data_IF_378505296372
#
_entry.id   IF_378505296372
#
_cell.length_a   1.000
_cell.length_b   1.000
_cell.length_c   1.000
_cell.angle_alpha   90.00
_cell.angle_beta   90.00
_cell.angle_gamma   90.00
#
_symmetry.space_group_name_H-M   'P 1'
#
loop_
_entity.id
_entity.type
_entity.pdbx_description
1 polymer ?
#
# COMPACT_ATOMS: atom_id res chain seq x y z
N UNK A 1 57.00 -11.95 -1.40
CA UNK A 1 56.15 -10.87 -1.37
C UNK A 1 56.33 -9.58 -2.41
N UNK A 2 55.99 -8.38 -2.69
CA UNK A 2 56.58 -7.08 -2.96
C UNK A 2 55.54 -6.44 -2.05
N UNK A 3 56.01 -5.27 -1.59
CA UNK A 3 55.71 -4.13 -0.73
C UNK A 3 54.91 -3.53 -1.85
N UNK A 4 53.48 -3.31 -1.78
CA UNK A 4 52.73 -2.02 -2.27
C UNK A 4 53.48 -0.97 -1.88
N UNK A 5 53.38 0.36 -2.90
CA UNK A 5 54.02 1.60 -2.35
C UNK A 5 53.03 2.61 -1.89
N UNK A 6 53.41 3.09 -1.41
CA UNK A 6 52.91 4.63 0.09
C UNK A 6 51.58 4.68 -1.23
N UNK A 7 51.66 5.12 -2.24
CA UNK A 7 50.62 5.74 -3.33
C UNK A 7 49.91 4.82 -3.55
N UNK A 8 49.89 3.27 -3.87
CA UNK A 8 49.05 2.03 -4.04
C UNK A 8 48.26 2.34 -2.73
N UNK A 9 48.56 1.98 -1.50
CA UNK A 9 47.92 1.93 -0.58
C UNK A 9 46.89 3.29 -0.24
N UNK A 10 47.50 4.31 -1.04
CA UNK A 10 46.36 5.90 -0.31
C UNK A 10 44.96 5.72 -1.77
N UNK A 11 45.60 5.36 -2.93
CA UNK A 11 44.46 4.28 -3.89
C UNK A 11 43.85 3.42 -3.56
N UNK A 12 44.08 2.30 -2.90
CA UNK A 12 43.27 1.35 -2.25
C UNK A 12 42.48 2.08 -1.07
N UNK A 13 43.31 3.04 -0.28
CA UNK A 13 41.85 3.38 0.78
C UNK A 13 41.36 4.47 -0.01
N UNK A 14 41.36 4.84 -0.72
CA UNK A 14 40.63 6.40 -1.69
C UNK A 14 39.41 5.27 -1.97
N UNK A 15 39.64 4.04 -2.75
CA UNK A 15 37.99 3.54 -3.11
C UNK A 15 37.58 2.41 -2.42
N UNK A 16 38.14 2.66 -0.95
CA UNK A 16 37.13 2.12 0.38
C UNK A 16 36.78 2.85 0.41
N UNK A 17 37.29 3.77 1.00
CA UNK A 17 36.63 5.14 1.60
C UNK A 17 35.38 5.67 0.64
N UNK A 18 35.34 5.71 -0.40
CA UNK A 18 34.53 6.23 -1.21
C UNK A 18 33.37 5.69 -1.40
N UNK A 19 33.68 3.91 -1.06
CA UNK A 19 32.41 3.26 -1.05
C UNK A 19 31.45 3.01 0.11
N UNK A 20 32.04 3.90 1.22
CA UNK A 20 31.03 4.13 2.21
C UNK A 20 29.94 5.26 1.90
N UNK A 21 29.16 4.58 1.12
CA UNK A 21 27.50 5.19 0.52
C UNK A 21 27.18 5.35 2.11
N UNK A 22 26.53 5.70 2.46
CA UNK A 22 25.57 5.67 4.00
C UNK A 22 24.16 5.23 3.11
N UNK A 23 23.75 3.99 3.22
CA UNK A 23 22.57 3.73 2.15
C UNK A 23 21.08 3.87 3.22
N UNK A 24 21.07 5.48 2.66
CA UNK A 24 19.57 5.45 3.61
C UNK A 24 18.51 4.62 2.35
N UNK A 25 17.17 4.50 3.08
CA UNK A 25 16.41 3.33 3.19
C UNK A 25 15.63 5.03 1.98
N UNK A 26 15.70 4.38 0.50
CA UNK A 26 15.08 5.53 -0.57
C UNK A 26 13.79 5.95 0.05
N UNK A 27 13.66 7.04 0.52
CA UNK A 27 12.49 7.78 0.98
C UNK A 27 11.69 8.57 -0.14
N UNK A 28 10.09 8.02 -0.71
CA UNK A 28 9.75 8.62 -2.09
C UNK A 28 8.40 9.15 -0.88
N UNK A 29 7.52 9.36 -2.48
CA UNK A 29 6.52 10.25 -2.37
C UNK A 29 5.75 9.72 -3.55
N UNK A 30 3.85 9.50 -3.23
CA UNK A 30 3.68 9.11 -4.56
C UNK A 30 2.68 10.69 -5.52
N UNK A 31 2.97 10.87 -6.10
CA UNK A 31 2.42 12.23 -6.76
C UNK A 31 1.14 12.11 -7.12
N UNK A 32 0.10 11.93 -6.82
CA UNK A 32 -1.08 11.43 -7.43
C UNK A 32 -1.71 13.21 -7.76
N UNK A 33 -2.62 12.68 -8.84
CA UNK A 33 -2.96 14.43 -9.89
C UNK A 33 -4.22 14.12 -10.58
N UNK A 34 -5.37 13.63 -9.21
CA UNK A 34 -6.44 13.36 -9.77
C UNK A 34 -7.02 14.67 -9.20
N UNK A 35 -6.67 15.54 -9.12
CA UNK A 35 -7.30 17.03 -9.18
C UNK A 35 -7.32 17.86 -9.61
N UNK A 36 -8.45 19.39 -9.84
CA UNK A 36 -7.98 20.18 -10.71
C UNK A 36 -7.06 21.50 -9.70
N UNK A 37 -6.77 21.72 -8.75
CA UNK A 37 -5.99 22.66 -8.21
C UNK A 37 -4.66 22.33 -8.28
N UNK A 38 -3.75 21.72 -8.44
CA UNK A 38 -2.42 21.18 -8.09
C UNK A 38 -1.60 22.65 -8.63
N UNK A 39 -0.34 22.91 -8.26
CA UNK A 39 0.87 23.25 -8.57
C UNK A 39 1.17 23.18 -10.36
N UNK A 40 1.84 23.05 -11.13
CA UNK A 40 2.45 22.80 -11.84
C UNK A 40 3.42 21.73 -12.19
N UNK A 41 3.77 20.63 -12.75
CA UNK A 41 5.06 19.83 -12.39
C UNK A 41 6.17 20.15 -12.24
N UNK A 42 6.90 21.33 -12.89
CA UNK A 42 7.94 22.24 -12.46
C UNK A 42 8.28 22.94 -11.10
N UNK A 43 6.89 23.28 -10.35
CA UNK A 43 6.64 23.93 -9.13
C UNK A 43 7.31 22.88 -7.78
N UNK A 44 6.17 21.58 -8.15
CA UNK A 44 6.55 20.13 -7.54
C UNK A 44 7.48 19.66 -7.56
N UNK A 45 8.66 19.65 -8.64
CA UNK A 45 9.70 19.12 -8.83
C UNK A 45 10.85 19.77 -7.72
N UNK A 46 10.45 21.57 -8.04
CA UNK A 46 11.12 22.47 -7.15
C UNK A 46 11.09 22.28 -5.96
N UNK A 47 9.89 22.02 -5.29
CA UNK A 47 9.78 21.99 -3.81
C UNK A 47 10.03 20.45 -3.43
N UNK A 48 9.82 19.66 -4.12
CA UNK A 48 10.32 18.06 -3.59
C UNK A 48 12.01 18.25 -3.55
N UNK A 49 12.57 18.55 -4.74
CA UNK A 49 13.97 18.67 -4.61
C UNK A 49 14.79 20.09 -3.52
N UNK A 50 14.19 20.77 -3.36
CA UNK A 50 14.40 22.14 -2.13
C UNK A 50 14.19 22.28 -0.84
N UNK A 51 12.99 21.38 -0.65
CA UNK A 51 12.01 21.42 0.61
C UNK A 51 11.90 20.42 1.28
N UNK A 52 11.95 19.30 0.77
CA UNK A 52 11.35 17.75 0.96
C UNK A 52 12.58 16.87 1.33
N UNK A 53 12.52 15.87 2.23
CA UNK A 53 13.21 14.67 2.89
C UNK A 53 13.19 13.69 0.81
N UNK A 54 12.42 13.80 0.52
CA UNK A 54 12.16 12.95 -0.69
C UNK A 54 13.28 12.81 -1.80
N UNK A 55 14.06 11.98 -1.77
CA UNK A 55 14.89 11.62 -2.91
C UNK A 55 13.91 11.25 -4.54
N UNK A 56 12.76 10.25 -3.98
CA UNK A 56 11.87 9.45 -5.23
C UNK A 56 10.55 9.80 -5.07
N UNK A 57 10.01 9.58 -6.36
CA UNK A 57 8.66 10.31 -6.81
C UNK A 57 8.34 9.07 -7.66
N UNK A 58 6.60 8.45 -6.90
CA UNK A 58 6.04 7.60 -8.22
C UNK A 58 4.74 8.11 -8.35
N UNK A 59 4.68 7.56 -9.65
CA UNK A 59 3.16 8.62 -10.85
C UNK A 59 2.56 7.41 -11.47
N UNK A 60 1.28 7.38 -11.36
CA UNK A 60 -0.08 6.38 -12.04
C UNK A 60 0.53 6.52 -13.47
N UNK A 61 0.86 7.23 -13.92
CA UNK A 61 1.25 7.37 -15.31
C UNK A 61 2.15 7.86 -16.06
N UNK A 62 2.72 7.91 -17.47
CA UNK A 62 3.81 8.06 -17.81
C UNK A 62 3.83 9.54 -18.45
N UNK A 63 3.41 10.70 -17.59
CA UNK A 63 2.97 12.20 -17.67
C UNK A 63 3.81 12.33 -18.43
N UNK A 64 4.26 13.37 -19.66
CA UNK A 64 5.54 13.79 -20.45
C UNK A 64 5.59 15.21 -19.87
N UNK A 65 5.08 15.87 -19.18
CA UNK A 65 5.23 17.03 -18.65
C UNK A 65 5.72 16.97 -17.13
N UNK A 66 5.60 15.94 -16.52
CA UNK A 66 6.21 15.47 -15.52
C UNK A 66 7.37 15.00 -15.64
N UNK A 67 7.59 14.11 -16.66
CA UNK A 67 8.79 13.48 -16.82
C UNK A 67 9.90 14.56 -17.47
N UNK A 68 9.61 15.48 -17.92
CA UNK A 68 10.24 16.54 -18.37
C UNK A 68 10.63 17.25 -17.13
N UNK A 69 9.40 17.83 -15.99
CA UNK A 69 10.01 18.65 -14.73
C UNK A 69 10.78 18.23 -13.90
N UNK A 70 11.06 16.34 -14.02
CA UNK A 70 11.79 16.12 -12.61
C UNK A 70 13.27 15.96 -13.85
N UNK A 71 13.35 16.13 -15.01
CA UNK A 71 14.69 16.03 -15.61
C UNK A 71 16.01 17.19 -14.85
N UNK A 72 17.20 16.54 -14.95
CA UNK A 72 18.56 17.03 -13.90
C UNK A 72 18.32 17.37 -12.21
N UNK A 73 16.67 16.96 -12.36
CA UNK A 73 16.27 17.46 -10.55
C UNK A 73 17.26 16.74 -9.89
N UNK A 74 17.85 15.43 -10.18
CA UNK A 74 18.42 14.01 -9.19
C UNK A 74 17.26 13.25 -8.40
N UNK A 75 16.42 13.20 -8.37
CA UNK A 75 15.21 12.51 -8.45
C UNK A 75 14.91 11.60 -8.82
N UNK A 76 14.55 10.16 -8.47
CA UNK A 76 14.44 9.22 -8.80
C UNK A 76 12.76 8.59 -9.09
N UNK A 77 12.23 8.28 -10.34
CA UNK A 77 11.04 8.44 -10.49
C UNK A 77 10.92 6.79 -11.27
N UNK A 78 9.79 6.55 -10.28
CA UNK A 78 8.90 5.43 -10.47
C UNK A 78 7.93 5.64 -11.52
N UNK A 79 7.64 5.03 -12.76
CA UNK A 79 6.62 5.62 -13.55
C UNK A 79 5.49 4.61 -13.48
N UNK A 80 3.87 3.83 -13.70
CA UNK A 80 3.23 3.33 -13.64
C UNK A 80 2.62 2.91 -14.94
N UNK A 81 2.19 2.00 -15.36
CA UNK A 81 1.45 1.29 -16.47
C UNK A 81 0.22 1.18 -16.36
N UNK A 82 -0.84 1.82 -16.77
CA UNK A 82 -2.40 1.32 -16.54
C UNK A 82 -2.64 0.33 -16.88
N UNK A 83 -3.50 -0.48 -16.04
CA UNK A 83 -3.49 -1.75 -15.30
C UNK A 83 -4.50 -2.56 -17.33
N UNK A 84 -5.15 -1.91 -17.82
CA UNK A 84 -5.57 -2.37 -19.64
C UNK A 84 -4.42 -2.47 -20.31
N UNK A 85 -3.23 -1.95 -20.37
CA UNK A 85 -1.93 -2.50 -21.42
C UNK A 85 -1.35 -3.38 -20.84
N UNK A 86 -1.81 -4.30 -20.09
CA UNK A 86 -0.76 -5.83 -19.45
C UNK A 86 -1.25 -6.90 -20.46
N UNK A 87 -2.10 -6.64 -21.41
CA UNK A 87 -2.08 -7.87 -22.19
C UNK A 87 -1.73 -7.19 -23.45
N UNK A 88 -1.71 -6.02 -23.81
CA UNK A 88 -1.04 -5.84 -25.00
C UNK A 88 0.78 -5.63 -24.92
N UNK A 89 1.23 -5.47 -23.74
CA UNK A 89 2.65 -5.18 -23.49
C UNK A 89 3.15 -6.82 -22.96
N UNK A 90 2.11 -7.57 -23.60
CA UNK A 90 2.73 -9.18 -23.76
C UNK A 90 3.29 -9.46 -25.31
N UNK A 91 3.08 -8.66 -25.80
CA UNK A 91 3.85 -8.68 -27.20
C UNK A 91 5.14 -7.68 -27.39
N UNK A 92 6.17 -8.49 -27.63
CA UNK A 92 7.35 -7.67 -27.55
C UNK A 92 7.82 -6.27 -28.10
N UNK A 93 6.89 -6.79 -29.50
CA UNK A 93 6.69 -5.13 -30.74
C UNK A 93 5.95 -3.84 -29.73
N UNK A 94 4.59 -4.09 -28.97
CA UNK A 94 4.10 -3.05 -28.32
C UNK A 94 5.03 -2.69 -27.21
N UNK A 95 5.97 -3.87 -26.25
CA UNK A 95 6.53 -3.59 -25.33
C UNK A 95 7.71 -2.44 -25.99
N UNK A 96 8.39 -3.04 -26.88
CA UNK A 96 8.92 -1.96 -27.57
C UNK A 96 9.18 -0.73 -28.01
N UNK A 97 7.54 -0.84 -28.90
CA UNK A 97 7.11 1.04 -28.93
C UNK A 97 6.94 1.51 -27.98
N UNK A 98 6.75 0.80 -26.70
CA UNK A 98 5.86 1.55 -25.35
C UNK A 98 7.37 2.05 -24.46
N UNK A 99 8.56 1.40 -24.28
CA UNK A 99 9.63 1.84 -24.34
C UNK A 99 10.29 2.61 -25.35
N UNK A 100 9.80 2.90 -26.17
CA UNK A 100 10.13 3.97 -27.16
C UNK A 100 9.92 5.19 -27.09
N UNK A 101 8.46 5.46 -26.87
CA UNK A 101 7.81 6.21 -26.66
C UNK A 101 7.58 6.97 -25.19
N UNK A 102 7.59 6.17 -24.32
CA UNK A 102 7.59 6.40 -23.06
C UNK A 102 9.06 6.87 -22.14
N UNK A 103 9.68 6.26 -22.06
CA UNK A 103 11.27 5.61 -21.29
C UNK A 103 12.67 7.06 -22.34
N UNK A 104 12.53 6.19 -23.02
CA UNK A 104 14.02 7.06 -24.42
C UNK A 104 14.00 8.35 -24.40
N UNK A 105 12.61 9.46 -24.52
CA UNK A 105 12.66 10.52 -24.49
C UNK A 105 12.71 11.31 -23.26
N UNK A 106 12.92 10.47 -22.46
CA UNK A 106 13.17 10.98 -20.83
C UNK A 106 14.39 10.82 -19.95
N UNK A 107 14.91 9.36 -20.16
CA UNK A 107 16.08 8.90 -19.20
C UNK A 107 17.29 8.93 -20.12
N UNK A 108 18.50 9.09 -19.92
CA UNK A 108 18.99 9.49 -18.24
C UNK A 108 18.40 11.07 -18.00
N UNK A 109 18.09 12.09 -18.25
CA UNK A 109 17.86 13.23 -17.38
C UNK A 109 17.30 13.26 -16.66
N UNK A 110 16.24 12.64 -16.96
CA UNK A 110 14.94 12.02 -15.55
C UNK A 110 15.12 10.64 -14.91
N UNK A 111 15.47 10.05 -13.65
CA UNK A 111 16.43 8.88 -13.50
C UNK A 111 14.85 8.12 -13.20
N UNK A 112 14.44 7.55 -14.23
CA UNK A 112 13.62 6.55 -13.99
C UNK A 112 14.31 5.16 -13.92
N UNK A 113 13.36 4.89 -12.61
CA UNK A 113 14.34 4.00 -11.86
C UNK A 113 13.46 2.60 -11.75
N UNK A 114 12.30 2.54 -11.62
CA UNK A 114 10.97 1.25 -11.41
C UNK A 114 10.22 1.89 -13.01
N UNK A 115 9.70 0.37 -13.60
CA UNK A 115 8.54 0.77 -14.01
C UNK A 115 7.77 -0.32 -13.40
N UNK A 116 6.46 0.08 -12.89
CA UNK A 116 5.09 -0.31 -12.03
C UNK A 116 4.21 -1.18 -13.56
N UNK A 117 4.45 -2.23 -13.48
CA UNK A 117 3.44 -2.42 -14.32
C UNK A 117 2.22 -2.79 -14.03
N UNK A 118 1.04 -1.80 -13.85
CA UNK A 118 -0.41 -2.05 -13.04
C UNK A 118 -0.15 -1.60 -11.58
N UNK A 119 -1.45 -1.59 -10.79
CA UNK A 119 -2.11 -1.76 -9.60
C UNK A 119 -3.01 -2.74 -9.34
N UNK A 120 -2.53 -2.84 -8.05
CA UNK A 120 -3.50 -4.02 -7.73
C UNK A 120 -4.54 -4.90 -8.29
N UNK A 121 -3.68 -5.71 -9.10
CA UNK A 121 -4.33 -6.57 -10.38
C UNK A 121 -5.52 -7.66 -10.05
N UNK A 122 -4.53 -7.85 -8.97
CA UNK A 122 -5.01 -9.33 -7.98
C UNK A 122 -6.59 -8.78 -6.82
N UNK A 123 -6.41 -7.72 -6.63
CA UNK A 123 -7.53 -6.75 -5.95
C UNK A 123 -8.90 -6.82 -7.42
N UNK A 124 -8.75 -6.29 -8.39
CA UNK A 124 -10.04 -6.41 -9.37
C UNK A 124 -9.90 -7.36 -10.55
N UNK A 125 -9.04 -8.80 -9.84
CA UNK A 125 -9.57 -9.89 -10.39
C UNK A 125 -9.95 -9.75 -12.04
N UNK A 126 -9.36 -9.25 -12.82
CA UNK A 126 -9.51 -9.51 -14.27
C UNK A 126 -8.57 -10.60 -14.64
N UNK A 127 -8.69 -11.42 -15.13
CA UNK A 127 -8.09 -12.94 -15.84
C UNK A 127 -7.20 -12.33 -16.50
N UNK A 128 -7.67 -11.69 -17.46
CA UNK A 128 -6.43 -10.71 -18.87
C UNK A 128 -5.23 -9.97 -18.20
N UNK A 129 -5.44 -9.42 -17.33
CA UNK A 129 -4.32 -8.46 -16.64
C UNK A 129 -3.86 -9.11 -15.60
N UNK A 130 -4.55 -10.33 -14.94
CA UNK A 130 -3.65 -11.57 -14.05
C UNK A 130 -3.38 -12.31 -14.84
N UNK A 131 -3.07 -13.14 -15.89
CA UNK A 131 -2.43 -13.66 -16.60
C UNK A 131 -1.54 -13.21 -17.99
N UNK A 132 -2.01 -12.04 -18.44
CA UNK A 132 -0.97 -10.95 -18.68
C UNK A 132 0.71 -10.32 -18.35
N UNK A 133 -0.12 -10.17 -17.13
CA UNK A 133 1.63 -9.08 -15.99
C UNK A 133 2.79 -10.31 -16.53
N UNK A 134 3.40 -11.11 -16.00
CA UNK A 134 4.71 -11.85 -15.84
C UNK A 134 5.18 -11.73 -17.66
N UNK A 135 4.09 -12.15 -18.83
CA UNK A 135 4.72 -12.10 -20.03
C UNK A 135 5.09 -10.51 -20.35
N UNK A 136 4.10 -9.59 -19.74
CA UNK A 136 4.30 -8.23 -20.20
C UNK A 136 5.43 -7.56 -18.93
N UNK A 137 5.57 -8.07 -18.17
CA UNK A 137 6.56 -7.95 -17.49
C UNK A 137 8.44 -8.57 -17.83
N UNK A 138 8.63 -9.51 -18.37
CA UNK A 138 9.69 -10.01 -19.45
C UNK A 138 9.92 -9.35 -20.66
N UNK A 139 8.62 -8.85 -21.61
CA UNK A 139 8.71 -8.00 -23.11
C UNK A 139 9.05 -6.89 -22.86
N UNK A 140 9.20 -6.09 -21.52
CA UNK A 140 9.22 -4.93 -21.37
C UNK A 140 10.77 -4.97 -21.14
N UNK A 141 11.40 -5.85 -20.12
CA UNK A 141 12.64 -5.79 -19.59
C UNK A 141 13.45 -6.61 -20.76
N UNK A 142 12.97 -7.29 -21.96
CA UNK A 142 13.93 -7.37 -22.72
C UNK A 142 13.72 -5.95 -23.61
N UNK A 143 12.63 -5.47 -24.00
CA UNK A 143 12.44 -3.81 -24.59
C UNK A 143 13.58 -3.40 -24.12
N UNK A 144 13.62 -2.57 -22.92
CA UNK A 144 14.77 -2.17 -21.86
C UNK A 144 16.20 -2.56 -22.47
N UNK A 145 16.09 -3.95 -22.84
CA UNK A 145 17.59 -4.75 -22.81
C UNK A 145 18.17 -3.84 -24.43
N UNK A 146 16.93 -4.06 -25.34
CA UNK A 146 17.30 -3.95 -26.52
C UNK A 146 17.17 -2.43 -26.84
N UNK A 147 17.17 -1.65 -25.86
CA UNK A 147 17.08 -0.27 -26.17
C UNK A 147 18.24 0.75 -25.92
N UNK A 148 19.31 -0.35 -25.09
CA UNK A 148 20.67 -0.18 -24.37
C UNK A 148 20.92 -0.02 -23.45
N UNK A 149 22.58 -0.17 -22.97
CA UNK A 149 23.00 0.02 -21.67
C UNK A 149 22.35 0.81 -20.86
N UNK A 150 22.03 1.69 -21.54
CA UNK A 150 21.37 3.22 -20.74
C UNK A 150 20.39 2.83 -19.68
N UNK A 151 19.66 1.81 -19.91
CA UNK A 151 18.56 1.70 -19.70
C UNK A 151 18.05 0.31 -19.04
N UNK A 152 19.31 -0.57 -18.64
CA UNK A 152 19.65 -1.89 -18.03
C UNK A 152 19.13 -1.65 -16.23
N UNK A 153 19.36 -0.95 -16.13
CA UNK A 153 19.23 -0.34 -14.45
C UNK A 153 17.62 0.20 -14.26
N UNK A 154 16.95 0.24 -15.13
CA UNK A 154 15.44 0.08 -14.88
C UNK A 154 15.01 -0.82 -14.79
N UNK A 155 14.33 -1.24 -13.68
CA UNK A 155 13.54 -2.44 -13.17
C UNK A 155 11.83 -2.56 -13.27
N UNK A 156 11.46 -3.30 -13.76
CA UNK A 156 10.31 -3.69 -13.92
C UNK A 156 9.93 -4.37 -13.13
N UNK A 157 8.29 -4.08 -12.25
CA UNK A 157 7.73 -4.42 -11.00
C UNK A 157 6.37 -4.11 -11.08
N UNK A 158 5.50 -5.04 -9.89
CA UNK A 158 4.06 -4.74 -9.90
C UNK A 158 3.90 -4.53 -8.96
N UNK A 159 2.55 -3.07 -8.50
CA UNK A 159 2.58 -3.24 -6.92
C UNK A 159 1.16 -4.25 -6.87
N UNK A 160 1.04 -4.42 -5.77
CA UNK A 160 0.05 -5.86 -4.85
C UNK A 160 -0.37 -5.29 -3.75
N UNK A 161 -1.78 -5.47 -3.62
CA UNK A 161 -2.47 -5.31 -2.67
C UNK A 161 -2.72 -6.50 -1.61
N UNK A 162 -2.81 -5.51 -0.24
CA UNK A 162 -2.93 -7.14 0.77
C UNK A 162 -3.86 -8.25 0.29
N UNK A 163 -4.89 -8.51 -0.27
CA UNK A 163 -5.30 -8.99 -0.68
C UNK A 163 -5.09 -10.50 -1.68
N UNK A 164 -3.78 -10.56 -1.27
CA UNK A 164 -2.75 -11.44 -1.93
C UNK A 164 -2.38 -12.93 -0.71
N UNK A 165 -2.85 -12.36 0.56
CA UNK A 165 -2.78 -13.88 1.82
C UNK A 165 -4.05 -14.24 2.20
N UNK A 166 -3.51 -16.03 2.24
CA UNK A 166 -4.49 -16.82 2.87
C UNK A 166 -4.97 -16.54 4.46
N UNK A 167 -6.18 -15.62 4.53
CA UNK A 167 -6.77 -16.18 5.40
C UNK A 167 -6.61 -15.16 6.42
N UNK A 168 -7.10 -14.81 7.90
CA UNK A 168 -6.37 -13.71 8.85
C UNK A 168 -5.17 -14.85 9.87
N UNK A 169 -3.99 -14.48 9.56
CA UNK A 169 -2.51 -15.30 10.38
C UNK A 169 -1.64 -14.36 10.74
N UNK A 170 -1.22 -14.69 11.97
CA UNK A 170 0.39 -14.28 12.38
C UNK A 170 1.13 -14.18 11.52
N UNK A 171 2.41 -13.19 10.95
CA UNK A 171 3.13 -12.92 10.18
C UNK A 171 3.72 -14.32 10.27
N UNK A 172 4.19 -15.17 10.88
CA UNK A 172 5.36 -16.70 10.67
C UNK A 172 4.59 -17.68 9.94
N UNK A 173 3.30 -17.00 10.29
CA UNK A 173 2.49 -18.17 9.26
C UNK A 173 1.75 -18.14 8.15
N UNK A 174 1.47 -16.42 7.61
CA UNK A 174 1.38 -16.30 6.70
C UNK A 174 1.67 -16.60 5.25
N UNK A 175 0.96 -17.20 4.35
CA UNK A 175 0.60 -17.70 3.25
C UNK A 175 0.63 -17.36 2.36
N UNK A 176 0.37 -17.10 0.38
CA UNK A 176 -0.18 -16.51 -0.27
C UNK A 176 -0.99 -17.23 -0.55
N UNK A 177 -2.58 -16.85 -1.00
CA UNK A 177 -3.65 -17.34 -1.47
C UNK A 177 -3.37 -18.24 -2.34
N UNK A 178 -4.13 -19.60 -1.65
CA UNK A 178 -3.85 -21.30 -2.52
C UNK A 178 -4.01 -21.07 -3.80
N UNK A 179 -5.03 -20.37 -4.94
CA UNK A 179 -5.66 -20.08 -5.72
C UNK A 179 -4.51 -19.55 -6.82
N UNK A 180 -3.63 -18.88 -5.81
CA UNK A 180 -2.84 -17.84 -6.59
C UNK A 180 -1.02 -18.51 -6.15
N UNK A 181 -0.52 -18.72 -5.42
CA UNK A 181 0.41 -18.69 -5.01
C UNK A 181 1.59 -19.83 -6.03
N UNK A 182 0.76 -21.22 -6.67
CA UNK A 182 1.47 -21.55 -7.88
C UNK A 182 1.21 -21.15 -8.99
N UNK A 183 0.31 -20.51 -9.26
CA UNK A 183 0.27 -20.23 -10.77
C UNK A 183 0.23 -18.00 -11.24
N UNK A 184 0.47 -17.44 -10.21
CA UNK A 184 0.81 -16.10 -9.90
C UNK A 184 2.11 -15.99 -9.46
N UNK A 185 2.12 -15.55 -7.70
CA UNK A 185 2.72 -15.41 -7.24
C UNK A 185 4.67 -15.76 -7.23
N UNK A 186 4.56 -17.29 -7.47
CA UNK A 186 5.41 -17.98 -7.59
C UNK A 186 6.17 -17.57 -8.86
N UNK A 187 5.00 -17.21 -10.09
CA UNK A 187 6.18 -16.65 -11.30
C UNK A 187 6.36 -15.23 -11.16
N UNK A 188 5.62 -14.61 -10.83
CA UNK A 188 6.25 -12.97 -10.16
C UNK A 188 6.91 -13.34 -9.73
N UNK A 189 7.71 -13.74 -8.44
CA UNK A 189 8.90 -14.00 -7.11
C UNK A 189 10.25 -14.25 -8.18
N UNK A 190 9.75 -16.00 -8.96
CA UNK A 190 10.74 -15.89 -9.91
C UNK A 190 11.60 -14.94 -11.18
N UNK A 191 10.32 -14.14 -11.83
CA UNK A 191 10.83 -13.16 -12.90
C UNK A 191 11.39 -11.91 -11.56
N UNK A 192 11.18 -11.24 -10.55
CA UNK A 192 12.15 -10.88 -9.73
C UNK A 192 13.35 -11.29 -9.04
N UNK A 193 13.58 -12.07 -8.66
CA UNK A 193 14.35 -12.68 -8.55
C UNK A 193 15.49 -13.11 -9.56
N UNK A 194 15.27 -13.38 -10.64
CA UNK A 194 15.94 -13.50 -11.90
C UNK A 194 16.35 -12.03 -12.57
N UNK A 195 15.83 -10.88 -12.51
CA UNK A 195 16.09 -9.74 -13.01
C UNK A 195 16.96 -8.69 -11.81
N UNK A 196 16.27 -9.42 -10.32
CA UNK A 196 16.57 -8.37 -9.38
C UNK A 196 16.08 -7.34 -9.44
N UNK A 197 14.91 -7.18 -9.85
CA UNK A 197 13.56 -6.33 -8.94
C UNK A 197 12.83 -6.33 -7.94
N UNK A 198 12.63 -5.63 -7.29
CA UNK A 198 12.07 -5.81 -6.29
C UNK A 198 10.19 -6.32 -6.17
N UNK A 199 9.77 -6.74 -5.36
CA UNK A 199 8.37 -7.42 -5.43
C UNK A 199 7.72 -5.69 -4.31
N UNK A 200 7.02 -5.17 -4.95
CA UNK A 200 6.22 -3.64 -4.90
C UNK A 200 4.86 -4.34 -4.24
N UNK A 201 4.39 -3.57 -3.00
CA UNK A 201 3.86 -4.36 -1.94
C UNK A 201 2.55 -2.43 -1.43
N UNK A 202 1.56 -2.45 -1.54
CA UNK A 202 0.67 -1.78 -1.20
C UNK A 202 0.27 -1.85 0.29
N UNK A 203 0.80 -2.15 1.47
CA UNK A 203 0.44 -2.15 2.62
C UNK A 203 0.33 -0.94 3.26
N UNK A 204 -0.97 -1.10 3.47
CA UNK A 204 -2.07 0.22 4.10
C UNK A 204 -3.17 -0.66 5.37
N UNK A 205 -2.31 -0.39 6.67
CA UNK A 205 -2.79 -0.38 7.75
C UNK A 205 -4.42 -0.08 8.45
N UNK A 206 -4.68 0.93 7.72
CA UNK A 206 -6.11 1.64 7.41
C UNK A 206 -7.23 0.82 6.76
N UNK A 207 -6.85 -0.15 6.10
CA UNK A 207 -7.93 -0.79 5.36
C UNK A 207 -8.06 -2.20 6.32
N UNK A 208 -6.87 -2.79 7.08
CA UNK A 208 -7.00 -3.59 7.76
C UNK A 208 -7.53 -3.51 8.94
N UNK A 209 -7.87 -2.63 9.43
CA UNK A 209 -8.72 -1.95 10.96
C UNK A 209 -9.82 -3.05 11.49
N UNK A 210 -10.20 -3.66 10.79
CA UNK A 210 -11.07 -4.58 11.19
C UNK A 210 -10.36 -6.01 11.58
N UNK A 211 -9.39 -6.06 10.69
CA UNK A 211 -8.38 -7.17 11.09
C UNK A 211 -7.95 -7.36 12.50
N UNK A 212 -7.27 -6.22 12.63
CA UNK A 212 -6.58 -5.89 13.52
C UNK A 212 -7.85 -5.46 15.26
N UNK A 213 -8.92 -6.22 14.73
CA UNK A 213 -9.83 -5.74 16.30
C UNK A 213 -10.09 -3.95 16.39
N UNK A 214 -10.06 -3.29 15.06
CA UNK A 214 -10.27 -1.62 15.18
C UNK A 214 -9.19 -0.92 16.07
N UNK A 215 -7.99 -2.00 16.43
CA UNK A 215 -6.79 -1.49 17.42
C UNK A 215 -6.02 0.25 16.26
N UNK A 216 -6.78 1.07 16.23
CA UNK A 216 -5.99 2.29 15.99
C UNK A 216 -4.89 2.89 15.87
N UNK A 217 -4.62 2.68 17.55
CA UNK A 217 -3.07 2.52 18.15
C UNK A 217 -2.01 1.84 17.43
N UNK A 218 -2.25 0.46 17.39
CA UNK A 218 -1.79 -0.51 16.31
C UNK A 218 -1.37 0.06 15.12
N UNK A 219 -2.05 0.45 14.52
CA UNK A 219 -2.31 1.01 12.73
C UNK A 219 -1.76 2.19 12.58
N UNK A 220 -1.16 2.87 13.84
CA UNK A 220 -0.92 4.53 13.66
C UNK A 220 0.53 4.67 14.56
N UNK A 221 1.37 3.29 14.93
CA UNK A 221 2.60 3.39 15.71
C UNK A 221 2.46 3.70 16.98
N UNK A 222 1.31 4.14 17.87
CA UNK A 222 1.32 4.82 18.94
C UNK A 222 1.71 3.47 20.43
N UNK A 223 1.46 3.80 21.46
CA UNK A 223 1.94 2.77 22.50
C UNK A 223 0.95 2.11 22.22
N UNK A 224 0.86 0.78 22.10
CA UNK A 224 -0.16 -0.29 22.37
C UNK A 224 0.90 -2.18 22.88
N UNK A 225 0.42 -2.80 23.65
CA UNK A 225 0.79 -4.00 23.82
C UNK A 225 1.90 -4.56 22.65
N UNK A 226 1.36 -4.55 21.27
CA UNK A 226 1.81 -5.41 20.52
C UNK A 226 0.91 -6.85 20.26
N UNK A 227 1.30 -7.21 18.90
CA UNK A 227 0.29 -8.74 18.65
C UNK A 227 1.80 -9.41 19.06
N UNK A 228 1.76 -10.79 19.89
CA UNK A 228 2.54 -11.83 19.86
C UNK A 228 2.20 -13.02 19.09
N UNK A 229 3.39 -13.09 18.05
CA UNK A 229 3.13 -14.41 17.01
C UNK A 229 4.04 -15.81 18.04
N UNK A 230 3.31 -16.38 18.17
CA UNK A 230 3.71 -17.49 19.06
C UNK A 230 4.37 -18.58 18.30
N UNK A 231 4.80 -18.44 17.10
CA UNK A 231 5.59 -19.74 16.57
C UNK A 231 6.93 -18.33 16.36
N UNK A 232 6.83 -17.82 15.97
CA UNK A 232 8.34 -16.41 15.53
C UNK A 232 8.82 -16.32 17.24
N UNK A 233 7.90 -16.09 17.71
CA UNK A 233 8.39 -15.56 18.96
C UNK A 233 8.54 -13.90 19.53
N UNK A 234 8.36 -13.35 18.55
CA UNK A 234 8.05 -12.01 18.04
C UNK A 234 6.72 -10.99 18.71
N UNK A 235 7.04 -10.10 19.49
CA UNK A 235 6.27 -8.82 19.71
C UNK A 235 6.24 -7.66 18.49
N UNK A 236 4.84 -7.94 17.80
CA UNK A 236 5.02 -6.72 16.77
C UNK A 236 4.19 -5.45 17.41
N UNK A 237 4.90 -4.44 17.22
CA UNK A 237 4.65 -3.13 18.27
C UNK A 237 3.20 -2.21 16.99
N UNK A 238 3.58 -2.90 15.99
CA UNK A 238 2.77 -1.94 15.07
C UNK A 238 2.10 -2.85 13.70
N UNK A 239 1.51 -2.13 13.07
CA UNK A 239 0.86 -3.32 11.93
C UNK A 239 1.39 -3.32 10.77
N UNK A 240 2.19 -2.32 10.08
CA UNK A 240 3.18 -2.05 9.33
C UNK A 240 4.54 -3.39 9.32
N UNK A 241 4.97 -3.41 10.43
CA UNK A 241 5.54 -4.14 10.64
C UNK A 241 5.28 -5.66 10.41
N UNK A 242 3.71 -5.95 11.04
CA UNK A 242 3.40 -7.39 10.76
C UNK A 242 3.16 -7.50 9.18
N UNK A 243 2.82 -6.52 8.40
CA UNK A 243 2.21 -6.81 7.08
C UNK A 243 3.69 -6.74 5.99
N UNK A 244 5.11 -6.62 6.49
CA UNK A 244 6.24 -6.73 5.84
C UNK A 244 6.37 -8.38 6.37
N UNK A 245 6.51 -8.67 7.91
CA UNK A 245 6.86 -10.06 7.77
C UNK A 245 5.98 -10.78 7.55
N UNK A 246 4.53 -10.46 7.30
CA UNK A 246 3.54 -11.15 6.11
C UNK A 246 4.07 -11.40 4.68
N UNK A 247 4.39 -10.38 4.30
CA UNK A 247 4.64 -10.64 2.97
C UNK A 247 6.25 -11.28 3.04
N UNK A 248 7.58 -11.44 3.77
CA UNK A 248 7.93 -12.05 3.13
C UNK A 248 7.98 -13.26 4.22
N UNK A 249 7.35 -13.73 4.90
CA UNK A 249 6.90 -15.20 5.17
C UNK A 249 6.11 -15.99 3.97
N UNK A 250 5.12 -15.63 3.36
CA UNK A 250 4.76 -16.16 2.58
C UNK A 250 5.51 -16.05 1.26
N UNK A 251 6.68 -14.89 0.81
CA UNK A 251 7.64 -15.00 0.30
C UNK A 251 8.40 -16.41 0.19
N UNK A 252 9.00 -16.06 1.35
CA UNK A 252 9.56 -17.44 1.83
C UNK A 252 9.33 -18.87 1.66
N UNK A 253 7.96 -19.04 2.38
CA UNK A 253 7.35 -20.14 2.12
C UNK A 253 7.03 -20.85 0.77
N UNK A 254 7.24 -19.58 -0.78
CA UNK A 254 7.50 -20.48 -2.22
C UNK A 254 9.09 -20.00 -2.60
N UNK A 255 10.08 -20.44 -1.65
CA UNK A 255 11.31 -20.23 -1.85
C UNK A 255 11.91 -19.00 -1.90
N UNK A 256 11.31 -18.01 -2.31
CA UNK A 256 11.91 -16.03 -2.66
C UNK A 256 12.08 -15.39 -1.68
N UNK A 257 12.35 -15.59 -0.34
CA UNK A 257 13.18 -14.93 0.62
C UNK A 257 14.06 -13.55 0.53
N UNK A 258 14.59 -14.12 -0.62
CA UNK A 258 16.08 -13.33 -0.90
C UNK A 258 15.83 -11.90 -1.67
N UNK A 259 14.28 -12.06 -2.23
CA UNK A 259 13.84 -11.04 -3.11
C UNK A 259 13.64 -9.93 -2.47
N UNK A 260 13.59 -8.68 -2.99
CA UNK A 260 13.55 -7.19 -2.06
C UNK A 260 12.11 -6.96 -2.10
N UNK A 261 12.03 -6.26 -1.17
CA UNK A 261 10.13 -5.64 -0.81
C UNK A 261 10.63 -4.12 -0.93
N UNK A 262 9.23 -3.33 -1.86
CA UNK A 262 9.46 -2.64 -1.76
C UNK A 262 8.15 -1.73 -1.78
N UNK A 263 7.62 -0.50 -0.91
CA UNK A 263 6.51 -0.09 0.11
C UNK A 263 6.13 0.68 -1.44
N UNK A 264 5.41 0.13 -2.35
CA UNK A 264 5.01 1.31 -3.63
C UNK A 264 3.75 1.85 -3.14
N UNK A 265 3.01 1.81 -2.04
CA UNK A 265 2.05 3.51 -1.41
C UNK A 265 2.03 2.78 -0.10
N UNK A 266 2.32 3.71 1.11
CA UNK A 266 1.44 3.16 2.07
C UNK A 266 1.18 4.64 2.61
N UNK A 267 0.39 5.13 3.52
CA UNK A 267 -0.38 6.47 4.37
C UNK A 267 -1.55 6.41 4.82
N UNK A 268 -1.96 7.75 5.28
CA UNK A 268 -3.45 7.55 6.35
C UNK A 268 -4.12 8.83 5.77
N UNK A 269 -5.75 8.58 6.04
CA UNK A 269 -6.19 10.12 5.35
C UNK A 269 -6.73 10.87 6.66
N UNK A 270 -6.09 12.34 6.47
CA UNK A 270 -6.67 13.07 7.56
C UNK A 270 -7.72 14.00 7.92
N UNK A 271 -8.78 13.13 7.11
CA UNK A 271 -9.93 13.69 7.25
C UNK A 271 -10.93 12.66 6.19
N UNK A 272 -12.03 12.67 7.05
CA UNK A 272 -12.89 11.31 6.21
C UNK A 272 -14.56 11.58 7.00
N UNK A 273 -15.20 10.98 6.25
CA UNK A 273 -16.90 11.49 6.35
C UNK A 273 -17.49 11.04 7.68
N UNK A 274 -18.37 11.51 8.03
CA UNK A 274 -18.84 11.66 9.42
C UNK A 274 -19.21 10.67 10.18
N UNK A 275 -18.26 10.14 11.20
CA UNK A 275 -18.54 8.66 12.12
C UNK A 275 -17.16 7.89 11.93
N UNK A 276 -16.28 8.38 10.86
CA UNK A 276 -14.75 7.85 10.72
C UNK A 276 -14.13 8.41 11.43
N UNK A 277 -13.68 7.14 12.29
CA UNK A 277 -12.83 7.80 13.46
C UNK A 277 -11.37 7.49 13.26
N UNK A 278 -11.35 6.66 12.57
CA UNK A 278 -9.75 6.23 11.77
C UNK A 278 -9.15 7.54 11.15
N UNK A 279 -10.30 8.30 9.89
CA UNK A 279 -9.82 9.43 9.49
C UNK A 279 -9.68 10.65 10.17
N UNK A 280 -8.32 10.91 10.08
CA UNK A 280 -8.48 12.02 11.18
C UNK A 280 -6.86 12.87 11.18
N UNK A 281 -6.47 13.81 11.47
CA UNK A 281 -5.47 14.39 11.40
C UNK A 281 -4.34 13.91 12.48
N UNK A 282 -4.42 13.72 13.85
CA UNK A 282 -4.12 12.95 14.55
C UNK A 282 -3.23 11.43 14.33
N UNK A 283 -4.20 10.97 13.85
CA UNK A 283 -3.88 9.34 13.35
C UNK A 283 -2.85 9.36 11.91
N UNK A 284 -3.36 10.66 11.24
CA UNK A 284 -2.61 10.83 9.71
C UNK A 284 -1.02 11.28 10.32
N UNK A 285 -1.29 12.17 11.12
CA UNK A 285 0.61 12.37 11.70
C UNK A 285 1.26 11.67 12.39
N UNK A 286 0.15 10.94 12.99
CA UNK A 286 0.75 9.59 14.13
C UNK A 286 1.41 8.25 13.02
N UNK A 287 0.21 8.59 11.79
CA UNK A 287 0.95 7.14 10.88
C UNK A 287 2.54 7.81 10.40
N UNK A 288 2.04 8.92 9.56
CA UNK A 288 2.97 9.34 8.48
C UNK A 288 4.64 9.75 9.26
N UNK A 289 4.73 10.47 10.36
CA UNK A 289 5.54 10.56 11.64
C UNK A 289 6.37 9.67 11.87
N UNK A 290 5.98 8.44 12.13
CA UNK A 290 6.13 7.15 12.66
C UNK A 290 6.76 6.17 11.33
N UNK A 291 6.21 6.26 10.30
CA UNK A 291 6.55 5.46 9.01
C UNK A 291 7.82 6.58 8.42
N UNK A 292 8.09 7.77 8.69
CA UNK A 292 9.21 8.70 8.22
C UNK A 292 10.39 8.10 9.43
N UNK A 293 9.99 8.62 10.54
CA UNK A 293 10.97 8.38 11.83
C UNK A 293 11.95 6.37 11.33
N UNK A 294 10.72 5.73 11.11
CA UNK A 294 10.86 4.49 10.91
C UNK A 294 11.89 3.87 9.17
N UNK A 295 11.21 4.38 8.39
CA UNK A 295 12.21 4.51 7.19
C UNK A 295 13.59 4.75 7.64
N UNK A 296 13.77 5.95 7.71
CA UNK A 296 15.35 6.86 7.80
C UNK A 296 16.05 6.42 9.34
N UNK A 297 15.36 6.39 10.52
CA UNK A 297 16.39 4.97 11.08
C UNK A 297 17.10 3.48 10.38
N UNK A 298 16.45 3.05 9.27
CA UNK A 298 16.49 2.05 8.70
C UNK A 298 16.38 0.45 10.08
N UNK A 299 15.52 0.36 10.49
CA UNK A 299 15.45 -0.53 11.93
C UNK A 299 14.74 -1.96 11.28
N UNK A 300 14.36 -1.65 10.35
CA UNK A 300 13.32 -2.92 9.80
C UNK A 300 12.28 -3.48 10.22
N UNK A 301 12.31 -4.89 10.17
CA UNK A 301 11.01 -5.33 10.81
C UNK A 301 11.42 -6.62 11.76
N UNK A 302 10.54 -7.23 12.72
CA UNK A 302 10.78 -7.99 13.79
C UNK A 302 11.67 -9.44 12.87
N UNK A 303 11.06 -9.79 11.89
CA UNK A 303 11.98 -11.02 11.17
C UNK A 303 12.72 -10.73 10.26
N UNK A 304 13.15 -9.25 10.19
CA UNK A 304 14.00 -8.79 8.62
C UNK A 304 14.46 -7.50 9.23
N UNK A 305 15.58 -7.66 10.55
CA UNK A 305 15.92 -6.56 11.10
C UNK A 305 16.76 -6.13 10.40
N UNK A 306 17.15 -4.47 10.44
CA UNK A 306 18.04 -3.84 9.40
C UNK A 306 17.49 -3.87 8.23
N UNK A 307 16.70 -4.51 7.91
CA UNK A 307 16.06 -4.69 6.61
C UNK A 307 16.04 -3.52 5.96
N UNK A 308 16.11 -2.47 5.24
CA UNK A 308 15.74 -1.44 4.41
C UNK A 308 14.94 -1.53 3.80
N UNK A 309 14.00 -0.58 3.76
CA UNK A 309 12.52 -0.87 3.00
C UNK A 309 12.50 0.79 2.10
N UNK A 310 12.65 0.61 0.76
CA UNK A 310 11.98 1.76 0.32
C UNK A 310 10.62 2.18 0.12
N UNK A 311 10.35 3.35 0.44
CA UNK A 311 8.91 3.47 0.29
C UNK A 311 8.37 4.92 0.09
N UNK A 312 7.24 4.68 -0.60
CA UNK A 312 6.55 5.73 -1.38
C UNK A 312 5.32 6.02 -0.67
N UNK A 313 5.46 7.01 0.16
CA UNK A 313 4.06 7.43 1.06
C UNK A 313 3.17 8.09 0.47
N UNK A 314 1.74 7.63 0.27
CA UNK A 314 0.74 7.82 -0.18
C UNK A 314 0.00 9.16 1.03
N UNK A 315 -0.27 10.19 -0.17
CA UNK A 315 0.22 10.99 -1.21
C UNK A 315 0.82 12.47 -0.76
N UNK A 316 1.47 13.23 -1.59
CA UNK A 316 2.02 14.52 -1.74
C UNK A 316 0.87 15.35 -1.51
N UNK A 317 -0.10 15.06 -2.27
CA UNK A 317 -1.02 16.46 -2.23
C UNK A 317 -2.87 15.37 -1.53
N UNK A 318 -3.51 16.73 -1.03
CA UNK A 318 -5.06 15.85 -1.07
C UNK A 318 -5.40 15.83 -2.56
N UNK A 319 -6.30 14.75 -2.79
CA UNK A 319 -6.40 14.72 -4.54
C UNK A 319 -7.89 15.45 -4.26
N UNK A 320 -8.03 16.25 -4.67
CA UNK A 320 -9.82 17.00 -4.79
C UNK A 320 -10.93 16.18 -5.51
N UNK A 321 -10.48 15.58 -6.26
CA UNK A 321 -11.34 14.68 -7.57
C UNK A 321 -11.14 13.69 -7.22
N UNK A 322 -10.49 12.82 -6.47
CA UNK A 322 -10.55 11.33 -6.27
C UNK A 322 -12.29 10.98 -5.93
N UNK A 323 -13.01 9.95 -6.40
CA UNK A 323 -14.05 9.59 -6.26
C UNK A 323 -13.59 8.08 -4.59
N UNK A 324 -15.35 8.51 -4.45
CA UNK A 324 -15.34 7.57 -3.22
C UNK A 324 -16.03 8.42 -1.59
N UNK A 325 -15.57 8.18 -1.07
CA UNK A 325 -15.45 8.40 0.43
C UNK A 325 -14.86 9.62 0.39
N UNK A 326 -14.95 10.46 1.71
CA UNK A 326 -14.64 12.10 1.97
C UNK A 326 -13.12 11.40 2.37
N UNK A 327 -12.62 10.31 2.83
CA UNK A 327 -11.30 10.20 3.05
C UNK A 327 -10.29 9.64 1.93
N UNK A 328 -10.82 9.54 0.69
CA UNK A 328 -9.93 9.62 -0.63
C UNK A 328 -9.02 10.62 -1.13
N UNK A 329 -9.97 11.71 -0.66
CA UNK A 329 -9.38 13.13 -0.97
C UNK A 329 -8.60 14.00 -0.19
N UNK A 330 -8.06 13.31 1.17
CA UNK A 330 -7.43 13.64 2.06
C UNK A 330 -6.46 13.03 2.40
N UNK A 331 -5.87 11.97 1.89
CA UNK A 331 -4.41 11.20 2.19
C UNK A 331 -3.10 12.58 2.21
N UNK A 332 -3.38 13.39 1.66
CA UNK A 332 -1.98 14.14 1.65
C UNK A 332 -1.43 14.70 2.31
N UNK A 333 -0.10 14.87 2.56
CA UNK A 333 0.89 15.65 3.25
C UNK A 333 0.79 16.43 2.94
N UNK A 334 0.98 17.91 2.21
CA UNK A 334 0.26 18.62 1.91
C UNK A 334 -0.54 19.21 1.13
N UNK A 335 -0.82 20.51 1.52
CA UNK A 335 -2.08 21.37 0.49
C UNK A 335 -1.79 21.50 -0.71
N UNK A 336 -2.46 21.87 -1.81
CA UNK A 336 -1.40 22.74 -2.88
C UNK A 336 -0.73 23.88 -2.91
N UNK A 337 -0.79 24.82 -2.06
CA UNK A 337 -0.40 25.47 -1.75
C UNK A 337 0.90 25.33 -1.12
N UNK A 338 1.52 23.99 -0.76
CA UNK A 338 2.60 23.92 -0.43
C UNK A 338 3.03 23.77 1.40
N UNK A 339 1.89 24.37 1.60
CA UNK A 339 1.68 23.75 2.84
C UNK A 339 1.47 22.58 3.75
N UNK A 340 2.25 21.95 4.61
CA UNK A 340 1.65 20.51 5.32
C UNK A 340 0.41 20.59 6.09
N UNK A 341 -0.47 19.78 5.45
CA UNK A 341 -1.49 19.08 6.34
C UNK A 341 -1.66 19.12 8.06
N UNK A 342 -0.29 18.37 7.91
CA UNK A 342 0.18 18.08 9.28
C UNK A 342 1.30 18.02 9.50
N UNK A 343 1.99 18.17 10.87
CA UNK A 343 3.80 18.17 11.40
C UNK A 343 3.36 16.47 10.86
N UNK A 344 4.72 16.17 9.62
CA UNK A 344 4.82 14.97 9.53
C UNK A 344 5.92 14.53 9.47
N UNK A 345 7.04 15.60 9.41
CA UNK A 345 8.61 15.57 9.31
C UNK A 345 9.66 15.35 7.97
N UNK A 346 8.41 15.60 6.83
CA UNK A 346 8.48 15.63 5.95
C UNK A 346 9.58 16.92 4.93
N UNK A 347 9.62 17.39 5.34
CA UNK A 347 10.71 18.56 5.33
C UNK A 347 11.35 18.93 5.99
N UNK A 348 12.72 18.91 5.33
CA UNK A 348 14.09 18.92 5.63
C UNK A 348 14.07 19.96 7.03
N UNK A 349 13.89 21.23 6.90
CA UNK A 349 13.72 22.41 7.78
C UNK A 349 12.49 22.90 8.62
N UNK A 350 12.00 21.93 8.64
CA UNK A 350 10.05 22.14 9.06
C UNK A 350 10.30 21.46 10.25
N UNK A 351 9.13 21.77 10.85
CA UNK A 351 8.69 21.32 12.36
C UNK A 351 9.00 20.10 11.88
N UNK A 352 9.06 18.85 13.39
CA UNK A 352 9.13 17.42 13.59
C UNK A 352 8.01 17.25 14.34
N UNK A 353 7.09 16.07 13.80
CA UNK A 353 6.59 15.45 14.63
C UNK A 353 6.40 15.20 16.07
N UNK A 354 5.69 15.67 16.83
CA UNK A 354 5.57 15.09 18.23
C UNK A 354 5.18 13.45 18.25
N UNK A 355 6.18 12.44 18.42
CA UNK A 355 5.69 11.20 18.45
C UNK A 355 6.13 10.84 19.70
N UNK A 356 5.96 11.70 20.48
CA UNK A 356 6.18 11.52 22.48
C UNK A 356 5.05 10.47 23.19
N UNK A 357 5.16 9.15 22.49
CA UNK A 357 4.31 7.59 23.39
C UNK A 357 5.10 6.94 22.88
N UNK A 358 5.44 5.78 24.00
CA UNK A 358 6.55 5.11 23.78
C UNK A 358 6.01 3.60 23.32
N UNK A 359 5.55 3.48 22.00
CA UNK A 359 5.42 2.42 21.69
C UNK A 359 7.03 1.87 20.20
N UNK A 360 8.04 2.81 20.45
CA UNK A 360 9.13 2.42 19.90
C UNK A 360 10.09 2.14 20.22
N UNK A 361 10.56 1.31 21.21
CA UNK A 361 11.80 0.91 21.90
C UNK A 361 13.16 1.50 20.50
N UNK A 362 13.32 1.44 19.87
CA UNK A 362 14.28 2.03 19.27
C UNK A 362 15.73 3.71 20.63
N UNK A 363 15.66 2.95 21.50
CA UNK A 363 17.03 3.95 22.15
C UNK A 363 17.51 4.97 21.32
N UNK A 364 16.60 6.31 22.32
CA UNK A 364 17.39 7.65 21.61
C UNK A 364 18.26 8.07 23.21
N UNK A 365 19.22 7.95 22.61
CA UNK A 365 20.11 8.37 23.51
C UNK A 365 20.16 9.85 23.50
N UNK A 366 20.03 10.83 25.28
CA UNK A 366 20.01 11.93 25.24
C UNK A 366 21.73 12.76 24.18
N UNK A 367 21.69 13.53 23.38
CA UNK A 367 22.66 14.10 23.41
C UNK A 367 23.27 13.50 21.86
N UNK A 368 22.81 13.15 21.11
CA UNK A 368 24.02 12.48 19.69
C UNK A 368 22.94 12.83 18.72
N UNK A 369 23.66 13.39 17.46
CA UNK A 369 23.09 13.35 16.25
C UNK A 369 22.86 12.06 15.96
N UNK A 370 22.11 11.84 14.64
CA UNK A 370 21.29 10.46 14.08
C UNK A 370 22.71 10.00 13.41
N UNK A 371 22.73 8.43 13.87
CA UNK A 371 22.56 7.43 15.18
C UNK A 371 23.44 6.34 15.10
N UNK A 372 24.01 5.86 16.36
CA UNK A 372 23.89 4.34 16.46
C UNK A 372 22.88 3.45 18.21
N UNK A 373 22.69 2.74 18.25
CA UNK A 373 21.46 1.74 18.57
C UNK A 373 21.51 1.05 19.97
N UNK A 374 20.42 0.81 20.58
CA UNK A 374 19.72 -0.77 20.83
C UNK A 374 19.54 -1.14 22.36
N UNK A 375 18.38 -0.62 22.58
CA UNK A 375 16.85 -1.40 23.37
C UNK A 375 16.83 -1.45 24.78
N UNK A 376 15.75 -2.26 25.86
CA UNK A 376 14.13 -2.40 25.55
C UNK A 376 13.23 -2.90 27.03
N UNK A 377 12.14 -2.89 26.62
CA UNK A 377 10.85 -2.88 27.52
C UNK A 377 10.47 -2.45 28.70
N UNK A 378 8.97 -2.90 29.11
CA UNK A 378 7.75 -3.64 28.32
C UNK A 378 6.30 -3.14 28.68
N UNK A 379 5.28 -3.95 28.69
CA UNK A 379 3.65 -3.61 27.99
C UNK A 379 2.47 -4.21 28.80
N UNK A 380 1.07 -4.84 28.93
CA UNK A 380 0.37 -4.58 27.76
C UNK A 380 -1.38 -4.12 28.05
N UNK A 381 -2.37 -4.88 28.72
CA UNK A 381 -3.64 -5.20 27.42
C UNK A 381 -5.03 -4.47 27.00
N UNK A 382 -6.26 -4.86 26.74
CA UNK A 382 -6.78 -5.52 25.32
C UNK A 382 -8.28 -5.59 24.61
N UNK A 383 -9.15 -5.85 24.20
CA UNK A 383 -10.32 -6.48 23.60
C UNK A 383 -11.57 -5.70 23.18
N UNK A 384 -12.89 -5.71 22.62
CA UNK A 384 -13.61 -7.10 22.13
C UNK A 384 -14.78 -6.55 21.53
N UNK A 385 -15.75 -7.40 20.76
CA UNK A 385 -17.29 -7.41 20.18
C UNK A 385 -17.42 -7.81 18.82
N UNK A 386 -18.71 -8.05 18.50
CA UNK A 386 -19.80 -8.28 17.53
C UNK A 386 -21.48 -7.59 16.77
N UNK A 387 -21.47 -7.87 15.67
CA UNK A 387 -22.86 -6.86 14.88
C UNK A 387 -23.21 -7.86 13.52
N UNK A 388 -24.77 -7.85 13.05
CA UNK A 388 -25.70 -7.82 12.09
C UNK A 388 -26.30 -6.52 11.34
N UNK A 389 -26.89 -6.60 10.38
CA UNK A 389 -27.77 -5.66 9.73
C UNK A 389 -29.24 -6.09 9.10
N UNK A 390 -30.41 -5.16 8.94
CA UNK A 390 -31.72 -5.51 8.87
C UNK A 390 -32.49 -4.71 7.65
N UNK A 391 -33.39 -4.65 7.03
CA UNK A 391 -34.59 -3.12 6.83
C UNK A 391 -35.61 -3.08 8.35
N UNK A 392 -35.24 -1.56 8.81
CA UNK A 392 -36.35 -0.98 9.24
C UNK A 392 -37.61 -1.29 8.78
N UNK A 393 -38.33 -1.55 10.21
CA UNK A 393 -40.02 -1.93 10.16
C UNK A 393 -40.75 -0.85 9.03
N UNK A 394 -40.17 0.17 9.30
CA UNK A 394 -40.97 1.39 8.46
C UNK A 394 -40.63 1.64 6.93
N UNK A 395 -39.57 0.83 6.13
CA UNK A 395 -39.14 0.67 4.98
C UNK A 395 -40.27 0.57 4.19
N UNK A 396 -40.42 1.16 2.83
CA UNK A 396 -41.72 0.31 2.00
C UNK A 396 -40.80 -0.46 1.27
N UNK A 397 -41.67 -1.24 0.38
CA UNK A 397 -41.55 -2.45 -0.46
C UNK A 397 -40.72 -1.83 -1.99
N UNK A 398 -41.13 -0.06 -2.55
CA UNK A 398 -40.36 0.46 -3.08
C UNK A 398 -39.27 0.73 -2.92
N UNK A 399 -39.02 1.13 -1.94
CA UNK A 399 -37.11 1.45 -1.01
C UNK A 399 -36.58 0.30 -1.17
N UNK A 400 -37.04 -1.01 -0.20
CA UNK A 400 -36.54 -2.02 -0.07
C UNK A 400 -36.19 -2.62 -1.54
N UNK A 401 -36.76 -2.33 -2.48
CA UNK A 401 -36.48 -3.19 -4.52
C UNK A 401 -35.48 -2.31 -4.48
N UNK A 402 -35.44 -1.39 -4.52
CA UNK A 402 -34.20 0.10 -4.80
C UNK A 402 -32.98 -0.82 -3.53
N UNK A 403 -33.06 -0.82 -2.87
CA UNK A 403 -31.99 -1.53 -1.87
C UNK A 403 -31.46 -2.70 -1.97
N UNK A 404 -32.22 -4.07 -2.50
CA UNK A 404 -32.39 -5.03 -2.91
C UNK A 404 -31.46 -5.22 -4.34
N UNK A 405 -31.76 -3.91 -5.33
CA UNK A 405 -31.50 -3.98 -6.44
C UNK A 405 -29.58 -3.60 -6.62
N UNK A 406 -29.75 -2.81 -5.82
CA UNK A 406 -28.57 -1.55 -5.46
C UNK A 406 -27.03 -2.75 -5.11
N UNK A 407 -27.76 -3.43 -4.10
CA UNK A 407 -27.02 -4.57 -3.36
C UNK A 407 -26.38 -5.60 -4.39
N UNK A 408 -27.37 -6.60 -5.22
CA UNK A 408 -27.38 -7.24 -6.41
C UNK A 408 -26.03 -6.39 -6.91
N UNK A 409 -26.23 -4.96 -7.91
CA UNK A 409 -25.63 -4.37 -8.69
C UNK A 409 -24.20 -4.17 -8.40
N UNK A 410 -23.96 -4.10 -6.52
CA UNK A 410 -22.71 -4.10 -6.08
C UNK A 410 -21.74 -5.28 -6.19
N UNK A 411 -22.16 -6.46 -6.51
CA UNK A 411 -21.48 -7.58 -6.99
C UNK A 411 -21.86 -8.38 -5.69
N UNK A 412 -23.11 -8.19 -5.12
CA UNK A 412 -23.03 -9.63 -4.19
C UNK A 412 -24.19 -10.70 -4.77
N UNK A 413 -23.77 -11.78 -4.27
CA UNK A 413 -24.69 -12.88 -4.40
C UNK A 413 -25.89 -12.65 -4.38
N UNK A 414 -26.91 -12.23 -4.99
CA UNK A 414 -27.53 -12.80 -4.94
C UNK A 414 -28.67 -13.43 -5.58
N UNK A 415 -28.24 -14.65 -5.97
CA UNK A 415 -28.43 -16.09 -6.22
C UNK A 415 -29.49 -17.02 -5.09
N UNK A 416 -29.18 -17.04 -3.88
CA UNK A 416 -30.37 -17.81 -2.75
C UNK A 416 -30.98 -16.53 -2.56
N UNK A 417 -31.43 -16.04 -3.64
CA UNK A 417 -33.23 -15.00 -3.15
C UNK A 417 -33.58 -14.99 -4.84
N UNK A 418 -33.31 -15.31 -5.75
CA UNK A 418 -33.84 -15.64 -7.29
C UNK A 418 -34.65 -17.05 -6.80
N UNK A 419 -35.23 -17.07 -7.91
CA UNK A 419 -36.98 -18.14 -7.77
C UNK A 419 -35.96 -19.51 -8.00
N UNK A 420 -35.98 -20.07 -6.32
CA UNK A 420 -35.26 -21.55 -6.72
C UNK A 420 -34.17 -21.43 -5.69
N UNK A 421 -34.12 -20.34 -4.99
CA UNK A 421 -33.25 -19.87 -3.90
C UNK A 421 -33.35 -20.40 -2.77
N UNK A 422 -32.57 -20.94 -1.45
CA UNK A 422 -32.70 -21.21 -0.26
C UNK A 422 -32.93 -19.91 0.32
N UNK A 423 -33.22 -18.84 -0.09
CA UNK A 423 -33.77 -17.61 0.78
C UNK A 423 -34.84 -16.60 0.00
N UNK A 424 -35.54 -17.86 -0.72
CA UNK A 424 -36.73 -16.96 -1.91
C UNK A 424 -37.99 -17.01 -1.11
N UNK A 425 -38.04 -17.76 -0.02
CA UNK A 425 -39.58 -17.79 0.90
C UNK A 425 -38.82 -17.16 2.16
N UNK A 426 -40.24 -16.49 3.07
CA UNK A 426 -41.47 -16.17 2.30
C UNK A 426 -41.16 -15.01 1.03
N UNK A 427 -41.78 -15.35 -0.03
CA UNK A 427 -41.65 -14.56 -1.06
C UNK A 427 -42.07 -12.68 -1.07
N UNK A 428 -41.99 -12.22 0.03
CA UNK A 428 -41.81 -10.65 -0.12
C UNK A 428 -40.44 -9.89 -0.19
N UNK A 429 -40.34 -8.90 -0.49
CA UNK A 429 -39.32 -7.76 -1.21
C UNK A 429 -38.58 -7.88 0.21
N UNK A 430 -39.38 -7.78 1.10
CA UNK A 430 -38.95 -7.40 2.60
C UNK A 430 -37.79 -8.54 2.79
N UNK A 431 -37.81 -10.00 3.30
CA UNK A 431 -36.79 -10.47 3.05
C UNK A 431 -35.81 -10.82 1.77
N UNK A 432 -35.90 -11.03 0.81
CA UNK A 432 -35.07 -10.54 -0.47
C UNK A 432 -33.92 -9.59 0.34
N UNK A 433 -34.81 -8.55 0.09
CA UNK A 433 -33.82 -7.15 0.82
C UNK A 433 -33.20 -7.12 1.70
N UNK A 434 -33.74 -7.53 3.02
CA UNK A 434 -32.93 -8.41 4.22
C UNK A 434 -31.71 -8.72 3.70
N UNK A 435 -31.64 -10.03 3.06
CA UNK A 435 -30.64 -10.57 2.76
C UNK A 435 -29.34 -10.15 2.13
N UNK A 436 -30.17 -9.63 1.29
CA UNK A 436 -28.95 -8.85 0.01
C UNK A 436 -28.14 -7.56 0.75
N UNK A 437 -29.31 -7.06 1.81
CA UNK A 437 -28.79 -5.95 2.90
C UNK A 437 -27.96 -6.12 3.80
N UNK A 438 -28.14 -7.63 4.04
CA UNK A 438 -26.52 -8.16 5.24
C UNK A 438 -26.23 -8.21 4.23
N UNK A 439 -25.97 -9.28 3.48
CA UNK A 439 -24.65 -9.58 2.46
C UNK A 439 -23.84 -8.45 2.16
N UNK A 440 -24.28 -6.96 1.50
CA UNK A 440 -23.94 -6.40 1.04
C UNK A 440 -23.24 -5.63 2.71
N UNK A 441 -23.58 -5.46 4.00
CA UNK A 441 -22.99 -5.15 4.75
C UNK A 441 -22.25 -5.75 5.42
N UNK A 442 -22.06 -7.11 5.12
CA UNK A 442 -21.16 -8.15 5.62
C UNK A 442 -19.98 -7.70 4.23
N UNK A 443 -20.40 -8.03 3.29
CA UNK A 443 -19.03 -7.45 1.83
C UNK A 443 -18.51 -6.30 2.86
N UNK A 444 -19.16 -5.10 3.22
CA UNK A 444 -18.65 -3.67 3.83
C UNK A 444 -17.66 -4.42 5.39
N UNK A 445 -17.82 -5.46 5.57
CA UNK A 445 -16.91 -5.62 7.02
C UNK A 445 -17.49 -5.07 8.09
N UNK A 446 -18.81 -5.45 8.15
CA UNK A 446 -19.41 -4.76 9.04
C UNK A 446 -19.54 -3.27 9.35
N UNK A 447 -19.07 -2.49 8.72
CA UNK A 447 -19.20 -1.32 9.16
C UNK A 447 -20.66 -0.70 9.54
N UNK A 448 -20.96 0.28 10.47
CA UNK A 448 -21.87 0.61 10.91
C UNK A 448 -22.96 1.16 9.81
N UNK A 449 -22.38 1.99 9.09
CA UNK A 449 -22.77 2.94 8.23
C UNK A 449 -23.31 1.94 6.91
N UNK A 450 -22.55 1.28 6.12
CA UNK A 450 -23.20 0.39 5.34
C UNK A 450 -24.48 -0.65 5.29
N UNK A 451 -25.16 -0.35 6.78
CA UNK A 451 -26.33 -1.26 7.12
C UNK A 451 -27.25 0.50 6.45
N UNK A 452 -26.87 1.37 6.50
CA UNK A 452 -27.71 2.66 6.21
C UNK A 452 -28.62 2.88 5.17
N UNK A 453 -28.10 2.37 3.89
CA UNK A 453 -29.36 2.17 2.72
C UNK A 453 -30.03 3.40 2.44
N UNK A 454 -29.52 4.63 2.70
CA UNK A 454 -31.25 5.52 2.44
C UNK A 454 -31.72 5.56 4.00
N UNK A 455 -31.45 5.43 4.85
CA UNK A 455 -31.63 5.74 6.05
C UNK A 455 -33.09 4.46 6.37
N UNK A 456 -32.64 3.37 5.57
CA UNK A 456 -33.64 1.91 5.52
C UNK A 456 -33.36 1.39 6.09
N UNK A 457 -32.03 0.89 6.67
CA UNK A 457 -31.31 -0.13 7.34
C UNK A 457 -30.92 0.09 8.95
N UNK A 458 -31.19 -1.12 9.64
CA UNK A 458 -30.36 -1.00 10.95
C UNK A 458 -30.17 -1.94 11.35
N UNK A 459 -29.32 -1.71 12.57
CA UNK A 459 -28.45 -2.64 12.72
C UNK A 459 -28.85 -3.68 14.10
N UNK A 460 -28.21 -4.92 14.20
CA UNK A 460 -28.85 -5.70 15.27
C UNK A 460 -27.73 -6.56 15.56
N UNK A 461 -27.76 -7.07 16.82
CA UNK A 461 -27.02 -7.92 17.70
C UNK A 461 -27.93 -10.06 17.79
N UNK A 462 -28.86 -10.01 16.85
CA UNK A 462 -29.78 -10.77 16.83
C UNK A 462 -29.74 -11.41 15.76
N UNK A 463 -29.31 -12.67 15.33
CA UNK A 463 -29.69 -13.32 14.21
C UNK A 463 -30.33 -12.99 13.34
N UNK A 464 -30.58 -12.88 12.60
CA UNK A 464 -31.84 -13.04 11.48
C UNK A 464 -32.12 -14.23 10.67
N UNK A 465 -31.15 -15.25 10.57
CA UNK A 465 -31.63 -16.29 9.43
C UNK A 465 -32.46 -17.12 10.59
N UNK A 466 -32.79 -17.88 9.04
CA UNK A 466 -34.28 -18.63 9.28
C UNK A 466 -34.41 -19.96 8.34
N UNK A 467 -35.31 -20.90 8.92
CA UNK A 467 -34.79 -22.04 8.41
C UNK A 467 -33.27 -22.34 7.90
N UNK A 468 -33.42 -22.32 6.23
CA UNK A 468 -32.01 -22.83 5.56
C UNK A 468 -31.22 -21.60 5.19
N UNK A 469 -31.93 -20.23 4.92
CA UNK A 469 -31.64 -19.16 4.87
C UNK A 469 -30.54 -18.65 5.99
N UNK A 470 -29.83 -18.12 5.76
CA UNK A 470 -28.02 -18.19 6.50
C UNK A 470 -28.07 -16.21 6.52
N UNK A 471 -27.51 -15.78 7.38
CA UNK A 471 -26.82 -14.39 7.21
C UNK A 471 -25.99 -14.26 7.74
N UNK A 472 -24.99 -15.03 7.64
CA UNK A 472 -23.78 -14.68 7.59
C UNK A 472 -22.75 -13.51 8.19
#
# INVERSE_FOLDING_TARGET
MKSLTSLQLFLLLSTTVFNLFSSTAAIGVNYGMVADNLPSPTEVANFIKSKTIFDSVKIFDTNPNVLRAFANTGITMTVTIPNGEIPNLANEGAASAWVNANIQPFHPQTKIKYISIGNEIVLLGNPAHINGLVPAMIALTEALRKAGPQFQDIKVTSAHALNMFQGLTVPSLARFRVDLAETFFKPVLQFHQQNKSPFMINPYPYFELNVMSDNIDYAVFRKTPGVFDPTSKKTYSNALDSLLDKTYTAMSALGFGDVDIVIGETGWPSLGDPGNKAAGMDNAASYNGHLIRKIVSGAGTPLMPNRKFETYIFALFNENQKPGPIAEKNWGLFQPDFSPVYTSGALRDGPQPNLGNPGFDAEVKPGQPLPKPVQPMPSPPAANAKKFCVPKPEATDAQLQNNLDYACGQGIDCRPIQAGGVCVEPATVRCRAGFAMNSYFKSKLGVDSACDFGGTGQLTTVDPSYGNCRYV
#
